data_IF_125493108473
#
_entry.id   IF_125493108473
#
_cell.length_a   1.000
_cell.length_b   1.000
_cell.length_c   1.000
_cell.angle_alpha   90.00
_cell.angle_beta   90.00
_cell.angle_gamma   90.00
#
_symmetry.space_group_name_H-M   'P 1'
#
loop_
_entity.id
_entity.type
_entity.pdbx_description
1 polymer ?
#
# COMPACT_ATOMS: atom_id res chain seq x y z
N UNK A 1 24.92 2.85 -16.31
CA UNK A 1 25.93 2.82 -15.28
C UNK A 1 26.01 1.44 -14.68
N UNK A 2 27.25 0.52 -14.59
CA UNK A 2 27.29 -0.59 -14.06
C UNK A 2 28.72 -0.71 -13.37
N UNK A 3 28.64 -1.60 -12.35
CA UNK A 3 29.66 -1.98 -11.54
C UNK A 3 30.72 -2.47 -12.85
N UNK A 4 32.34 -1.63 -12.61
CA UNK A 4 33.24 -2.10 -13.64
C UNK A 4 33.45 -3.65 -12.67
N UNK A 5 34.32 -4.64 -13.55
CA UNK A 5 34.67 -5.53 -13.74
C UNK A 5 36.14 -5.71 -12.80
N UNK A 6 36.78 -6.93 -11.70
CA UNK A 6 37.65 -6.56 -10.99
C UNK A 6 39.29 -6.17 -12.46
N UNK A 7 38.84 -7.32 -13.63
CA UNK A 7 39.93 -7.25 -14.65
C UNK A 7 39.92 -5.73 -15.05
N UNK A 8 38.92 -4.94 -15.51
CA UNK A 8 38.80 -3.33 -15.52
C UNK A 8 39.50 -2.72 -14.74
N UNK A 9 38.92 -2.53 -13.28
CA UNK A 9 39.84 -2.09 -12.32
C UNK A 9 41.30 -2.28 -12.32
N UNK A 10 41.70 -3.41 -12.24
CA UNK A 10 43.28 -3.95 -12.42
C UNK A 10 43.94 -3.34 -12.90
N UNK A 11 43.72 -2.94 -14.54
CA UNK A 11 44.18 -2.37 -15.80
C UNK A 11 43.72 -1.11 -15.52
N UNK A 12 43.10 -0.63 -15.40
CA UNK A 12 42.76 1.03 -14.83
C UNK A 12 43.89 1.89 -13.57
N UNK A 13 43.74 0.60 -12.78
CA UNK A 13 44.34 1.34 -11.62
C UNK A 13 46.04 0.55 -10.98
N UNK A 14 46.15 -0.55 -11.39
CA UNK A 14 47.09 -1.46 -11.39
C UNK A 14 46.91 -2.12 -9.98
N UNK A 15 45.74 -2.18 -9.23
CA UNK A 15 45.71 -2.46 -8.22
C UNK A 15 44.49 -3.38 -7.73
N UNK A 16 43.61 -4.41 -7.46
CA UNK A 16 42.40 -5.19 -7.13
C UNK A 16 41.26 -4.43 -6.57
N UNK A 17 40.11 -4.71 -6.50
CA UNK A 17 39.22 -4.42 -6.21
C UNK A 17 39.20 -4.35 -4.41
N UNK A 18 38.88 -3.43 -4.08
CA UNK A 18 39.13 -3.11 -2.50
C UNK A 18 40.13 -2.19 -2.00
N UNK A 19 41.14 -1.73 -2.93
CA UNK A 19 42.23 -0.95 -2.83
C UNK A 19 42.37 0.34 -3.39
N UNK A 20 41.31 0.13 -3.97
CA UNK A 20 41.18 1.56 -4.92
C UNK A 20 40.66 2.67 -4.10
N UNK A 21 41.67 3.90 -4.05
CA UNK A 21 40.81 4.85 -3.59
C UNK A 21 41.01 6.18 -4.48
N UNK A 22 40.47 7.26 -3.88
CA UNK A 22 40.17 8.73 -4.97
C UNK A 22 41.81 9.25 -4.90
N UNK A 23 42.80 8.89 -4.11
CA UNK A 23 44.14 9.64 -3.98
C UNK A 23 44.68 9.31 -5.12
N UNK A 24 45.22 9.60 -6.12
CA UNK A 24 45.78 9.25 -7.62
C UNK A 24 44.74 9.26 -8.49
N UNK A 25 43.57 8.76 -8.39
CA UNK A 25 42.43 8.03 -8.92
C UNK A 25 42.14 9.32 -10.30
N UNK A 26 41.70 10.37 -9.41
CA UNK A 26 41.24 11.38 -10.60
C UNK A 26 42.35 11.84 -11.70
N UNK A 27 43.27 11.41 -11.99
CA UNK A 27 44.07 11.56 -13.61
C UNK A 27 44.01 10.46 -14.16
N UNK A 28 42.92 9.27 -13.90
CA UNK A 28 42.35 8.49 -14.32
C UNK A 28 41.43 8.75 -14.82
N UNK A 29 40.03 8.63 -13.72
CA UNK A 29 38.76 8.51 -14.18
C UNK A 29 37.98 9.92 -13.53
N UNK A 30 37.19 10.34 -13.69
CA UNK A 30 36.47 11.41 -13.08
C UNK A 30 35.64 10.99 -12.34
N UNK A 31 36.19 11.66 -10.77
CA UNK A 31 35.50 11.34 -9.20
C UNK A 31 34.44 12.09 -9.12
N UNK A 32 33.06 11.36 -8.99
CA UNK A 32 31.77 12.07 -8.23
C UNK A 32 31.81 12.22 -6.84
N UNK A 33 31.49 12.77 -5.74
CA UNK A 33 31.30 12.59 -4.92
C UNK A 33 29.60 12.72 -4.58
N UNK A 34 29.52 11.59 -3.38
CA UNK A 34 28.07 12.14 -2.72
C UNK A 34 28.03 13.51 -1.32
N UNK A 35 26.91 14.15 -1.59
CA UNK A 35 26.82 15.26 -0.76
C UNK A 35 27.07 14.98 0.67
N UNK A 36 26.81 13.85 1.41
CA UNK A 36 27.19 13.12 2.77
C UNK A 36 28.62 13.10 2.86
N UNK A 37 29.11 13.36 1.85
CA UNK A 37 30.81 12.89 2.06
C UNK A 37 31.35 14.63 2.16
N UNK A 38 30.71 15.91 1.05
CA UNK A 38 30.91 16.78 0.79
C UNK A 38 31.23 17.62 2.26
N UNK A 39 30.54 17.57 3.49
CA UNK A 39 30.61 18.08 4.93
C UNK A 39 31.96 16.94 5.45
N UNK A 40 32.20 15.96 5.20
CA UNK A 40 32.91 14.79 5.85
C UNK A 40 34.50 15.40 6.14
N UNK A 41 35.44 14.68 7.15
CA UNK A 41 36.86 15.04 7.16
C UNK A 41 37.68 13.69 7.71
N UNK A 42 38.95 13.64 7.31
CA UNK A 42 39.59 12.81 7.27
C UNK A 42 39.18 11.10 7.52
N UNK A 43 39.13 10.82 5.95
CA UNK A 43 38.52 9.70 5.62
C UNK A 43 39.81 8.53 5.71
N UNK A 44 39.17 7.58 5.78
CA UNK A 44 40.24 6.16 5.51
C UNK A 44 39.76 5.86 4.02
N UNK A 45 40.99 5.45 3.43
CA UNK A 45 40.27 5.46 1.91
C UNK A 45 41.27 4.25 1.14
N UNK A 46 41.26 3.71 -0.26
CA UNK A 46 41.79 2.60 -0.33
C UNK A 46 43.65 3.72 -0.82
N UNK A 47 44.63 2.68 -0.33
CA UNK A 47 46.15 3.02 -0.71
C UNK A 47 46.53 3.10 -1.92
N UNK A 48 45.86 2.60 -3.04
CA UNK A 48 46.21 2.65 -4.33
C UNK A 48 47.23 1.27 -4.48
N UNK A 49 47.55 0.62 -3.51
CA UNK A 49 48.70 -0.64 -3.18
C UNK A 49 47.76 -1.42 -2.54
N UNK A 50 48.24 -2.85 -2.99
CA UNK A 50 47.44 -4.32 -2.06
C UNK A 50 47.80 -4.16 -0.04
N UNK A 51 46.48 -4.22 0.51
CA UNK A 51 46.76 -4.77 1.63
C UNK A 51 47.09 -2.85 2.59
N UNK A 52 47.13 -1.70 1.79
CA UNK A 52 47.34 0.00 2.04
C UNK A 52 46.17 0.73 2.20
N UNK A 53 46.26 1.18 3.08
CA UNK A 53 44.91 2.37 3.36
C UNK A 53 45.22 3.67 3.53
N UNK A 54 45.08 4.61 2.91
CA UNK A 54 45.50 6.40 3.37
C UNK A 54 44.51 6.38 4.77
N UNK A 55 45.06 7.10 5.90
CA UNK A 55 44.09 8.11 6.58
C UNK A 55 44.13 9.13 6.55
N UNK A 56 43.24 10.02 7.22
CA UNK A 56 43.35 11.27 7.31
C UNK A 56 43.56 11.99 5.60
N UNK A 57 42.92 11.55 5.10
CA UNK A 57 42.73 11.72 3.32
C UNK A 57 41.81 13.49 3.40
N UNK A 58 41.50 13.87 2.89
CA UNK A 58 40.61 14.91 2.56
C UNK A 58 40.76 15.09 1.05
N UNK A 59 39.12 15.62 0.57
CA UNK A 59 38.86 16.24 -0.90
C UNK A 59 39.73 17.90 -0.68
N UNK A 60 40.40 18.04 -1.78
CA UNK A 60 40.84 19.75 -1.76
C UNK A 60 41.92 19.82 -1.14
N UNK A 61 42.78 18.96 -0.90
CA UNK A 61 43.82 18.56 -0.32
C UNK A 61 44.70 17.68 -0.97
N UNK A 62 44.01 16.31 -0.97
CA UNK A 62 44.75 15.28 -1.09
C UNK A 62 43.71 14.67 -2.89
N UNK A 63 42.40 14.64 -3.04
CA UNK A 63 42.59 14.46 -3.96
C UNK A 63 40.68 15.49 -4.38
N UNK A 64 41.15 15.98 -5.59
CA UNK A 64 39.96 16.58 -6.29
C UNK A 64 38.56 15.49 -6.84
N UNK A 65 37.39 16.40 -6.16
CA UNK A 65 36.18 15.71 -6.80
C UNK A 65 35.63 16.71 -7.55
N UNK A 66 35.34 16.37 -9.25
CA UNK A 66 34.94 17.05 -10.53
C UNK A 66 33.55 17.07 -10.16
N UNK A 67 32.76 16.53 -9.37
CA UNK A 67 31.64 17.25 -9.08
C UNK A 67 30.42 16.23 -8.17
N UNK A 68 29.58 17.00 -7.78
CA UNK A 68 28.99 16.57 -6.50
C UNK A 68 27.83 15.86 -6.63
N UNK A 69 26.56 15.00 -6.49
CA UNK A 69 25.82 14.43 -6.76
C UNK A 69 24.55 14.10 -5.82
N UNK A 70 23.73 13.38 -5.34
CA UNK A 70 22.57 12.98 -4.38
C UNK A 70 22.95 11.19 -5.12
N UNK A 71 23.90 10.27 -4.18
CA UNK A 71 24.11 9.33 -5.00
C UNK A 71 23.85 8.30 -3.61
N UNK A 72 24.12 8.59 -2.95
CA UNK A 72 23.91 7.68 -1.51
C UNK A 72 21.84 7.16 -1.31
N UNK A 73 21.79 6.05 -1.47
CA UNK A 73 20.62 5.26 -1.06
C UNK A 73 20.30 5.72 0.37
N UNK A 74 19.15 5.88 0.38
CA UNK A 74 18.72 6.19 2.71
C UNK A 74 18.77 4.89 3.03
N UNK A 75 19.14 4.69 4.34
CA UNK A 75 19.01 3.98 4.96
C UNK A 75 18.50 3.54 6.38
N UNK A 76 18.11 3.05 6.96
CA UNK A 76 17.66 3.07 8.10
C UNK A 76 18.84 3.38 9.79
N UNK A 77 17.99 4.79 10.27
CA UNK A 77 18.99 5.15 11.07
C UNK A 77 19.46 6.74 10.62
N UNK A 78 19.84 6.81 9.12
CA UNK A 78 20.21 7.91 8.74
C UNK A 78 19.73 9.10 9.10
N UNK A 79 20.11 10.38 9.08
CA UNK A 79 19.06 11.58 9.93
C UNK A 79 18.31 12.38 8.74
N UNK A 80 16.68 12.34 8.70
CA UNK A 80 15.75 13.12 8.27
C UNK A 80 16.41 14.26 7.55
N UNK A 81 16.81 14.93 6.29
CA UNK A 81 17.06 16.03 6.14
C UNK A 81 16.22 17.19 7.00
N UNK A 82 14.85 17.02 6.99
CA UNK A 82 14.22 18.12 7.65
C UNK A 82 14.42 18.24 8.99
N UNK A 83 13.50 17.06 9.44
CA UNK A 83 13.80 16.83 11.26
C UNK A 83 14.75 16.66 11.91
N UNK A 84 15.36 15.83 11.41
CA UNK A 84 16.99 15.27 11.97
C UNK A 84 16.88 13.87 12.40
N UNK A 85 15.39 13.72 13.35
CA UNK A 85 15.27 12.34 13.63
C UNK A 85 15.73 11.38 12.90
N UNK A 86 16.40 10.45 13.36
CA UNK A 86 16.59 8.75 12.70
C UNK A 86 15.51 8.25 11.35
N UNK A 87 16.17 7.64 10.36
CA UNK A 87 14.98 7.31 9.51
C UNK A 87 14.80 5.88 9.67
N UNK A 88 13.01 5.18 9.89
CA UNK A 88 13.19 4.24 10.01
C UNK A 88 12.77 3.46 8.40
N UNK A 89 12.76 2.04 8.52
CA UNK A 89 12.88 1.45 7.49
C UNK A 89 11.89 0.51 7.75
N UNK A 90 11.08 -0.22 6.69
CA UNK A 90 9.39 -0.60 7.01
C UNK A 90 9.05 -1.15 5.49
N UNK A 91 8.59 -2.92 5.59
CA UNK A 91 8.46 -3.15 4.58
C UNK A 91 6.50 -2.73 4.31
N UNK A 92 6.62 -2.59 3.09
CA UNK A 92 5.16 -1.89 2.45
C UNK A 92 4.88 -3.07 1.28
N UNK A 93 3.80 -3.03 1.15
CA UNK A 93 2.68 -3.40 -0.25
C UNK A 93 2.73 -2.80 -1.37
N UNK A 94 3.54 -3.03 -2.49
CA UNK A 94 3.51 -2.33 -3.52
C UNK A 94 2.01 -2.15 -4.05
N UNK A 95 1.17 -1.27 -3.93
CA UNK A 95 -0.13 -1.19 -4.74
C UNK A 95 -0.45 -1.03 -5.88
N UNK A 96 0.18 0.33 -6.60
CA UNK A 96 0.60 1.08 -7.47
C UNK A 96 1.98 1.44 -7.90
N UNK A 97 2.83 1.40 -9.25
CA UNK A 97 3.44 2.38 -9.99
C UNK A 97 3.60 2.66 -10.54
N UNK A 98 4.23 3.96 -10.74
CA UNK A 98 3.97 4.81 -11.91
C UNK A 98 5.61 4.95 -12.98
N UNK A 99 5.85 4.66 -14.37
CA UNK A 99 6.38 4.45 -15.13
C UNK A 99 6.99 5.54 -16.06
N UNK A 100 7.61 6.05 -15.94
CA UNK A 100 8.20 6.91 -16.86
C UNK A 100 9.25 6.40 -18.05
N UNK A 101 8.28 6.66 -19.37
CA UNK A 101 8.81 5.59 -20.05
C UNK A 101 9.56 6.59 -21.00
N UNK A 102 9.06 8.28 -20.80
CA UNK A 102 9.77 8.58 -22.13
C UNK A 102 9.71 8.61 -23.67
N UNK A 103 10.53 8.36 -24.36
CA UNK A 103 9.97 8.16 -26.07
C UNK A 103 10.79 6.25 -25.93
N UNK A 104 10.83 5.76 -25.18
CA UNK A 104 11.26 4.70 -25.03
C UNK A 104 10.47 3.40 -26.40
N UNK A 105 9.21 3.71 -26.24
CA UNK A 105 8.24 2.97 -27.35
C UNK A 105 7.76 3.62 -28.27
N UNK A 106 7.73 5.20 -27.97
CA UNK A 106 7.10 5.99 -29.19
C UNK A 106 7.99 5.71 -30.40
N UNK A 107 9.20 6.08 -29.96
CA UNK A 107 10.44 6.30 -31.17
C UNK A 107 10.39 4.85 -31.82
N UNK A 108 10.31 3.77 -31.05
CA UNK A 108 10.01 2.21 -32.12
C UNK A 108 9.03 2.12 -32.60
N UNK A 109 7.79 2.41 -32.25
CA UNK A 109 6.59 2.33 -32.82
C UNK A 109 6.34 3.14 -34.05
N UNK A 110 7.27 4.15 -34.07
CA UNK A 110 6.71 5.72 -34.73
C UNK A 110 5.79 6.56 -34.49
N UNK A 111 5.38 6.11 -33.44
CA UNK A 111 4.26 7.39 -32.99
C UNK A 111 5.00 8.71 -32.49
N UNK A 112 4.72 9.61 -33.75
CA UNK A 112 4.80 11.31 -33.47
C UNK A 112 3.86 11.75 -33.80
N UNK A 113 4.13 13.34 -33.10
CA UNK A 113 3.05 14.25 -33.56
C UNK A 113 3.69 15.21 -33.98
N UNK A 114 3.13 16.08 -34.98
CA UNK A 114 3.53 17.31 -35.06
C UNK A 114 3.87 18.79 -34.60
N UNK A 115 4.28 19.44 -34.44
CA UNK A 115 5.01 20.82 -33.51
C UNK A 115 4.30 21.66 -34.51
N UNK A 116 3.76 22.85 -33.99
CA UNK A 116 3.63 24.28 -34.76
C UNK A 116 4.45 24.89 -35.55
N UNK A 117 6.21 24.51 -35.59
CA UNK A 117 7.15 24.82 -36.65
C UNK A 117 7.38 23.41 -37.72
N UNK A 118 6.38 22.39 -37.55
CA UNK A 118 6.14 21.89 -38.72
C UNK A 118 7.29 20.36 -38.17
N UNK A 119 7.97 20.48 -37.01
CA UNK A 119 8.96 19.28 -37.18
C UNK A 119 8.11 18.03 -36.18
N UNK A 120 8.63 16.99 -36.39
CA UNK A 120 7.78 15.89 -35.88
C UNK A 120 8.93 15.28 -34.48
N UNK A 121 7.83 15.13 -33.58
CA UNK A 121 8.25 14.40 -32.56
C UNK A 121 8.10 13.57 -31.53
N UNK A 122 8.46 12.62 -31.33
CA UNK A 122 7.97 11.37 -30.20
C UNK A 122 6.97 11.67 -29.15
N UNK A 123 6.29 10.98 -29.28
CA UNK A 123 5.06 11.06 -27.54
C UNK A 123 6.04 10.91 -26.33
N UNK A 124 5.97 11.63 -25.58
CA UNK A 124 6.44 10.87 -23.84
C UNK A 124 5.25 10.52 -23.51
N UNK A 125 5.92 9.15 -23.10
CA UNK A 125 4.56 8.22 -22.30
C UNK A 125 4.89 8.23 -21.15
N UNK A 126 3.72 7.80 -20.17
CA UNK A 126 4.00 7.46 -19.37
C UNK A 126 2.78 6.04 -18.94
N UNK A 127 3.16 5.18 -17.77
CA UNK A 127 2.44 4.00 -17.41
C UNK A 127 1.92 4.04 -15.91
N UNK A 128 0.66 3.99 -15.44
CA UNK A 128 0.18 3.76 -14.42
C UNK A 128 0.07 2.80 -14.28
N UNK A 129 0.51 1.84 -13.33
CA UNK A 129 -0.06 0.29 -13.21
C UNK A 129 -0.65 0.63 -11.51
N UNK A 130 -1.67 -0.21 -11.42
CA UNK A 130 -2.89 -0.26 -9.90
C UNK A 130 -2.93 -1.88 -10.11
N UNK A 131 -2.38 -2.87 -9.20
CA UNK A 131 -3.21 -4.07 -8.54
C UNK A 131 -3.85 -4.49 -7.52
N UNK A 132 -5.02 -4.03 -8.61
CA UNK A 132 -6.67 -4.31 -7.80
C UNK A 132 -6.88 -5.61 -7.06
N UNK A 133 -6.40 -6.37 -7.55
CA UNK A 133 -6.53 -7.70 -6.63
C UNK A 133 -5.15 -7.60 -5.38
N UNK A 134 -4.38 -6.81 -6.09
CA UNK A 134 -3.21 -6.78 -4.87
C UNK A 134 -3.74 -5.64 -4.25
N UNK A 135 -4.14 -5.02 -3.98
CA UNK A 135 -5.15 -3.87 -3.29
C UNK A 135 -6.19 -4.49 -2.48
N UNK A 136 -6.97 -5.21 -2.70
CA UNK A 136 -8.04 -6.28 -2.45
C UNK A 136 -7.16 -6.94 -1.27
N UNK A 137 -6.23 -7.29 -1.38
CA UNK A 137 -5.38 -8.34 -0.66
C UNK A 137 -4.77 -7.79 0.41
N UNK A 138 -4.34 -6.40 0.40
CA UNK A 138 -3.36 -5.75 1.18
C UNK A 138 -5.06 -4.83 2.63
N UNK A 139 -5.85 -4.64 1.86
CA UNK A 139 -7.17 -4.51 2.39
C UNK A 139 -7.65 -5.61 3.47
N UNK A 140 -7.60 -6.50 3.21
CA UNK A 140 -7.15 -7.93 3.96
C UNK A 140 -6.58 -8.20 5.06
N UNK A 141 -5.21 -7.96 4.12
CA UNK A 141 -4.18 -7.57 5.34
C UNK A 141 -4.65 -7.04 6.40
N UNK A 142 -5.05 -5.93 6.16
CA UNK A 142 -4.93 -4.62 7.39
C UNK A 142 -6.37 -4.76 8.33
N UNK A 143 -7.49 -5.16 7.72
CA UNK A 143 -8.61 -5.13 8.02
C UNK A 143 -9.35 -6.53 8.20
N UNK A 144 -8.49 -6.96 9.50
CA UNK A 144 -9.46 -8.20 9.90
C UNK A 144 -9.46 -8.16 11.80
N UNK A 145 -9.88 -9.30 11.92
CA UNK A 145 -9.68 -10.17 13.56
C UNK A 145 -9.33 -11.51 13.80
N UNK A 146 -9.60 -12.06 14.50
CA UNK A 146 -9.82 -13.15 15.03
C UNK A 146 -10.83 -14.03 14.27
N UNK A 147 -12.52 -13.38 14.08
CA UNK A 147 -13.30 -13.73 13.50
C UNK A 147 -13.19 -13.83 11.83
N UNK A 148 -12.58 -12.94 11.16
CA UNK A 148 -12.11 -12.95 10.16
C UNK A 148 -12.19 -11.64 9.44
N UNK A 149 -12.59 -11.40 7.86
CA UNK A 149 -12.37 -9.70 7.07
C UNK A 149 -12.88 -9.00 8.07
N UNK A 150 -12.16 -7.29 7.74
CA UNK A 150 -13.72 -6.23 8.15
C UNK A 150 -13.34 -5.29 6.93
N UNK A 151 -14.47 -5.93 6.01
CA UNK A 151 -14.59 -5.06 4.97
C UNK A 151 -14.77 -3.60 4.82
N UNK A 152 -14.05 -2.45 4.33
CA UNK A 152 -14.75 -1.40 4.16
C UNK A 152 -15.38 -1.23 3.13
N UNK A 153 -16.58 -0.51 3.36
CA UNK A 153 -18.33 -0.18 2.56
C UNK A 153 -17.86 -0.21 1.09
N UNK A 154 -16.70 0.41 0.94
CA UNK A 154 -16.59 0.45 -0.93
C UNK A 154 -16.40 -0.40 -1.67
N UNK A 155 -15.46 -1.54 -0.95
CA UNK A 155 -14.77 -2.68 -1.76
C UNK A 155 -15.89 -3.76 -1.04
N UNK A 156 -16.81 -3.32 -0.06
CA UNK A 156 -17.22 -4.82 0.17
C UNK A 156 -18.09 -5.58 -0.72
N UNK A 157 -17.92 -7.09 -0.88
CA UNK A 157 -18.63 -7.82 -1.77
C UNK A 157 -20.31 -7.70 -1.70
N UNK A 158 -20.68 -7.41 -0.36
CA UNK A 158 -22.22 -6.80 0.12
C UNK A 158 -21.79 -6.12 0.93
N UNK A 159 -22.44 -4.86 0.68
CA UNK A 159 -22.42 -4.18 2.11
C UNK A 159 -23.87 -4.39 3.45
N UNK A 160 -24.46 -5.76 2.94
CA UNK A 160 -25.46 -6.06 3.85
C UNK A 160 -25.74 -7.20 4.13
N UNK A 161 -26.01 -7.89 5.61
CA UNK A 161 -26.38 -9.52 5.50
C UNK A 161 -27.30 -8.99 6.21
N UNK A 162 -29.07 -9.83 5.77
CA UNK A 162 -30.27 -9.75 6.15
C UNK A 162 -29.91 -11.67 6.60
N UNK A 163 -30.08 -11.18 8.04
CA UNK A 163 -29.80 -13.29 8.57
C UNK A 163 -31.34 -13.50 9.10
N UNK A 164 -32.04 -14.41 8.79
CA UNK A 164 -33.00 -15.04 9.17
C UNK A 164 -32.45 -15.95 10.33
N UNK A 165 -33.21 -16.15 11.63
CA UNK A 165 -32.57 -17.20 12.52
C UNK A 165 -33.23 -18.16 12.85
N UNK A 166 -34.52 -18.35 11.97
CA UNK A 166 -35.55 -19.41 12.11
C UNK A 166 -36.22 -19.40 10.93
N UNK A 167 -35.86 -20.29 10.14
CA UNK A 167 -36.58 -20.14 8.62
C UNK A 167 -37.92 -20.65 8.84
N UNK A 168 -38.11 -21.56 9.77
CA UNK A 168 -39.37 -21.82 10.46
C UNK A 168 -40.54 -21.34 10.41
N UNK A 169 -39.86 -20.33 11.07
CA UNK A 169 -40.86 -18.78 11.34
C UNK A 169 -41.08 -18.02 10.15
N UNK A 170 -42.34 -18.46 10.00
CA UNK A 170 -42.91 -17.39 8.74
C UNK A 170 -42.96 -16.28 8.58
N UNK A 171 -43.22 -15.13 10.30
CA UNK A 171 -43.09 -14.13 10.66
C UNK A 171 -41.56 -13.35 9.96
N UNK A 172 -40.48 -14.07 10.55
CA UNK A 172 -38.94 -13.87 10.34
C UNK A 172 -38.87 -13.56 9.04
N UNK A 173 -39.40 -14.89 8.16
CA UNK A 173 -38.88 -15.00 6.36
C UNK A 173 -39.95 -13.96 6.13
N UNK A 174 -41.03 -13.64 6.48
CA UNK A 174 -41.45 -12.21 5.59
C UNK A 174 -40.89 -11.10 5.67
N UNK A 175 -40.77 -11.20 7.03
CA UNK A 175 -40.01 -9.79 7.53
C UNK A 175 -38.21 -9.53 7.12
N UNK A 176 -37.27 -10.60 6.87
CA UNK A 176 -36.36 -10.63 6.46
C UNK A 176 -36.31 -10.55 4.98
N UNK A 177 -37.20 -11.38 3.86
CA UNK A 177 -37.55 -11.10 2.60
C UNK A 177 -37.79 -9.43 2.30
N UNK A 178 -38.89 -8.68 3.28
CA UNK A 178 -39.01 -7.18 3.15
C UNK A 178 -38.18 -6.88 2.81
N UNK A 179 -37.09 -6.59 4.42
CA UNK A 179 -35.81 -6.08 4.72
C UNK A 179 -35.14 -6.30 4.04
N UNK A 180 -34.94 -7.36 3.14
CA UNK A 180 -34.27 -7.67 1.85
C UNK A 180 -34.32 -7.10 0.34
N UNK A 181 -35.42 -7.01 0.22
CA UNK A 181 -36.50 -6.48 -0.95
C UNK A 181 -36.07 -4.96 -0.42
N UNK A 182 -36.47 -3.83 0.00
CA UNK A 182 -36.30 -2.62 0.48
C UNK A 182 -34.37 -1.98 0.09
N UNK A 183 -33.80 -2.87 0.39
CA UNK A 183 -32.37 -2.04 1.25
C UNK A 183 -31.90 -2.57 -0.65
N UNK A 184 -32.01 -4.22 -1.21
CA UNK A 184 -31.96 -4.47 -2.70
C UNK A 184 -32.08 -3.03 -3.85
N UNK A 185 -33.53 -2.91 -3.38
CA UNK A 185 -34.27 -2.15 -4.45
C UNK A 185 -33.86 -0.48 -4.03
N UNK A 186 -33.20 0.23 -2.87
CA UNK A 186 -32.52 1.35 -2.34
C UNK A 186 -31.38 1.34 -3.25
N UNK A 187 -30.72 0.27 -4.15
CA UNK A 187 -29.15 -0.23 -4.86
C UNK A 187 -28.08 -0.55 -3.62
N UNK A 188 -28.52 -0.93 -2.58
CA UNK A 188 -27.44 -1.84 -1.84
C UNK A 188 -27.03 -3.09 -2.58
N UNK A 189 -26.12 -3.49 -2.18
CA UNK A 189 -25.61 -5.34 -2.38
C UNK A 189 -25.74 -6.05 -1.19
N UNK A 190 -26.79 -6.50 -1.40
CA UNK A 190 -27.53 -7.52 0.05
C UNK A 190 -27.51 -9.08 -0.23
N UNK A 191 -26.91 -9.79 0.84
CA UNK A 191 -26.89 -11.23 1.10
C UNK A 191 -28.42 -11.26 1.92
N UNK A 192 -28.97 -12.34 1.66
CA UNK A 192 -29.74 -12.79 2.29
C UNK A 192 -29.66 -14.43 3.22
N UNK A 193 -29.91 -14.60 4.31
CA UNK A 193 -29.14 -15.71 4.77
C UNK A 193 -30.19 -16.19 5.24
N UNK A 194 -31.24 -17.63 3.96
CA UNK A 194 -31.98 -18.30 4.22
C UNK A 194 -31.50 -19.59 4.71
N UNK A 195 -30.80 -20.10 4.99
CA UNK A 195 -30.33 -21.32 5.24
C UNK A 195 -30.65 -22.27 6.55
N UNK A 196 -31.14 -23.45 6.47
CA UNK A 196 -31.52 -24.41 7.56
C UNK A 196 -30.70 -24.73 8.49
N UNK A 197 -29.72 -23.36 8.83
CA UNK A 197 -28.56 -24.17 10.05
C UNK A 197 -28.55 -23.15 10.91
N UNK A 198 -27.60 -23.41 12.24
CA UNK A 198 -27.83 -22.96 13.33
C UNK A 198 -27.58 -21.03 13.14
N UNK A 199 -28.04 -20.32 14.31
CA UNK A 199 -28.00 -18.70 14.49
C UNK A 199 -26.34 -18.71 14.43
N UNK A 200 -25.53 -19.41 15.26
CA UNK A 200 -24.38 -19.25 15.56
C UNK A 200 -23.08 -19.34 14.23
N UNK A 201 -23.90 -20.71 13.33
CA UNK A 201 -23.18 -20.85 12.08
C UNK A 201 -23.29 -19.39 10.90
N UNK A 202 -24.37 -19.27 11.30
CA UNK A 202 -24.52 -18.00 10.16
C UNK A 202 -24.10 -16.82 10.81
N UNK A 203 -24.06 -16.20 11.90
CA UNK A 203 -23.29 -15.56 12.42
C UNK A 203 -21.51 -15.39 12.03
N UNK A 204 -20.86 -17.07 12.77
CA UNK A 204 -19.77 -16.71 12.46
C UNK A 204 -18.97 -17.10 11.07
N UNK A 205 -20.27 -17.04 9.72
CA UNK A 205 -20.08 -17.44 8.16
C UNK A 205 -20.04 -15.78 8.03
N UNK A 206 -21.14 -14.47 8.55
CA UNK A 206 -21.08 -13.29 8.35
C UNK A 206 -20.00 -12.17 8.59
N UNK A 207 -19.21 -13.02 9.60
CA UNK A 207 -18.34 -12.30 10.49
C UNK A 207 -17.16 -12.55 9.90
N UNK A 208 -16.78 -14.14 9.50
CA UNK A 208 -16.08 -14.83 8.29
C UNK A 208 -15.48 -13.69 7.55
N UNK A 209 -16.91 -13.99 6.60
CA UNK A 209 -17.09 -13.14 4.93
C UNK A 209 -16.46 -11.91 5.30
N UNK A 210 -16.80 -11.60 6.49
CA UNK A 210 -16.43 -9.64 6.74
C UNK A 210 -17.68 -8.63 6.49
N UNK A 211 -19.14 -8.90 6.34
CA UNK A 211 -20.27 -8.17 5.74
C UNK A 211 -20.37 -7.25 6.33
N UNK A 212 -19.97 -6.09 6.10
CA UNK A 212 -20.43 -4.34 7.02
C UNK A 212 -21.29 -4.39 8.19
N UNK A 213 -22.39 -4.42 7.26
CA UNK A 213 -23.77 -4.36 8.16
C UNK A 213 -24.51 -5.53 8.33
N UNK A 214 -24.99 -6.43 9.47
CA UNK A 214 -25.83 -7.64 9.81
C UNK A 214 -27.21 -6.82 10.30
N UNK A 215 -27.97 -7.46 9.67
CA UNK A 215 -29.37 -6.94 10.00
C UNK A 215 -29.78 -8.84 10.89
N UNK A 216 -30.77 -8.89 11.71
CA UNK A 216 -30.71 -10.57 12.23
C UNK A 216 -32.27 -10.41 12.53
N UNK A 217 -32.73 -11.11 12.35
CA UNK A 217 -34.24 -11.11 11.87
C UNK A 217 -34.53 -12.65 13.17
N UNK A 218 -34.69 -12.40 14.87
CA UNK A 218 -34.50 -13.24 15.78
C UNK A 218 -36.03 -13.31 16.14
N UNK A 219 -35.61 -13.62 17.61
CA UNK A 219 -36.91 -13.88 18.71
C UNK A 219 -37.69 -12.45 18.95
N UNK A 220 -36.84 -11.54 19.12
CA UNK A 220 -38.02 -9.96 19.40
C UNK A 220 -38.50 -9.81 17.75
N UNK A 221 -38.62 -10.44 17.13
CA UNK A 221 -39.75 -9.82 15.77
C UNK A 221 -41.10 -9.82 16.40
N UNK A 222 -41.36 -10.56 17.54
CA UNK A 222 -42.90 -11.22 17.82
C UNK A 222 -43.21 -9.90 18.81
N UNK A 223 -42.25 -8.96 19.02
CA UNK A 223 -42.53 -7.55 19.75
C UNK A 223 -42.18 -6.95 18.72
N UNK A 224 -41.81 -6.75 17.01
CA UNK A 224 -41.72 -5.55 16.06
C UNK A 224 -40.31 -4.84 16.05
N UNK A 225 -39.39 -6.09 16.58
CA UNK A 225 -38.03 -5.52 16.50
C UNK A 225 -36.98 -6.60 16.26
N UNK A 226 -35.93 -5.89 15.28
CA UNK A 226 -34.85 -6.30 14.67
C UNK A 226 -33.54 -5.85 15.65
N UNK A 227 -32.30 -6.69 15.28
CA UNK A 227 -30.91 -5.88 15.27
C UNK A 227 -30.33 -5.58 14.59
N UNK A 228 -29.64 -4.80 14.64
CA UNK A 228 -28.76 -4.04 13.57
C UNK A 228 -27.29 -3.65 14.12
N UNK A 229 -26.13 -4.60 12.97
CA UNK A 229 -24.70 -4.52 14.17
C UNK A 229 -23.75 -4.31 12.81
N UNK A 230 -22.78 -2.96 13.14
CA UNK A 230 -21.92 -3.26 12.34
C UNK A 230 -20.85 -4.61 12.97
N UNK A 231 -19.51 -4.54 11.55
CA UNK A 231 -18.90 -6.14 11.65
C UNK A 231 -17.90 -6.03 12.41
N UNK A 232 -16.97 -4.83 13.35
CA UNK A 232 -16.44 -4.27 14.14
C UNK A 232 -16.63 -4.02 15.53
N UNK A 233 -18.02 -3.62 15.77
CA UNK A 233 -18.59 -3.86 16.85
C UNK A 233 -19.29 -4.97 17.89
N UNK A 234 -18.91 -4.88 18.92
CA UNK A 234 -19.30 -6.10 19.84
C UNK A 234 -20.86 -6.03 19.80
N UNK A 235 -21.30 -4.97 20.30
CA UNK A 235 -22.71 -4.65 20.48
C UNK A 235 -23.78 -4.60 19.27
N UNK A 236 -25.55 -4.86 19.22
CA UNK A 236 -26.02 -4.74 18.16
C UNK A 236 -27.24 -3.67 18.81
N UNK A 237 -27.39 -2.79 18.29
CA UNK A 237 -28.41 -2.04 17.75
C UNK A 237 -29.89 -2.49 17.95
N UNK A 238 -31.20 -2.07 18.81
CA UNK A 238 -32.09 -3.43 18.54
C UNK A 238 -33.10 -1.92 17.83
N UNK A 239 -33.91 -2.24 16.57
CA UNK A 239 -34.70 -1.14 16.26
C UNK A 239 -35.93 -1.57 16.11
N UNK A 240 -36.84 -0.74 15.61
CA UNK A 240 -38.39 -1.27 14.86
C UNK A 240 -38.13 -1.84 13.79
N UNK A 241 -39.13 -2.74 13.26
CA UNK A 241 -39.00 -3.27 11.52
C UNK A 241 -38.89 -1.87 10.82
N UNK A 242 -39.94 -1.10 10.90
CA UNK A 242 -40.28 0.17 10.36
C UNK A 242 -39.03 1.10 9.91
N UNK A 243 -37.82 0.87 11.29
CA UNK A 243 -36.80 1.70 11.43
C UNK A 243 -35.32 1.18 10.93
N UNK A 244 -35.20 -0.03 10.74
CA UNK A 244 -34.36 -1.12 10.20
C UNK A 244 -33.72 -0.71 9.37
N UNK A 245 -34.40 0.00 7.61
CA UNK A 245 -33.72 0.66 6.76
C UNK A 245 -33.24 1.90 6.78
N UNK A 246 -33.72 2.29 7.55
CA UNK A 246 -32.65 3.99 8.14
C UNK A 246 -31.73 4.09 8.84
N UNK A 247 -32.01 2.72 10.03
CA UNK A 247 -31.02 2.30 10.80
C UNK A 247 -29.50 1.60 9.85
N UNK A 248 -30.03 0.81 9.06
CA UNK A 248 -28.80 0.71 8.29
C UNK A 248 -28.00 1.59 7.29
N UNK A 249 -28.97 2.08 6.95
CA UNK A 249 -28.44 3.66 6.24
C UNK A 249 -27.47 4.53 7.16
N UNK A 250 -27.81 4.64 8.37
CA UNK A 250 -26.80 5.41 9.31
C UNK A 250 -26.22 4.52 10.01
N UNK A 251 -26.03 3.07 10.26
CA UNK A 251 -25.27 2.16 10.30
C UNK A 251 -23.92 2.52 9.14
N UNK A 252 -23.96 2.36 8.21
CA UNK A 252 -23.30 2.85 6.74
C UNK A 252 -22.52 3.65 6.56
N UNK A 253 -23.13 5.26 6.72
CA UNK A 253 -22.61 6.45 6.93
C UNK A 253 -21.61 6.41 8.01
N UNK A 254 -22.00 6.14 9.21
CA UNK A 254 -20.95 5.76 10.26
C UNK A 254 -20.07 4.67 10.39
N UNK A 255 -19.98 4.02 9.22
CA UNK A 255 -19.10 2.89 9.24
C UNK A 255 -17.61 3.03 8.52
N UNK A 256 -16.51 3.34 9.93
CA UNK A 256 -15.28 3.55 9.64
C UNK A 256 -14.46 2.33 9.86
N UNK A 257 -13.97 1.57 9.54
CA UNK A 257 -13.01 0.39 9.98
C UNK A 257 -11.84 0.62 10.08
N UNK A 258 -11.14 1.83 9.17
CA UNK A 258 -10.06 2.57 9.92
C UNK A 258 -9.60 3.22 11.66
N UNK A 259 -10.61 3.51 11.94
CA UNK A 259 -10.36 4.15 13.20
C UNK A 259 -10.24 3.09 14.08
N UNK A 260 -10.22 1.69 13.84
CA UNK A 260 -9.31 0.75 14.56
C UNK A 260 -8.07 0.26 14.42
N UNK A 261 -7.38 0.93 13.51
CA UNK A 261 -6.11 0.63 12.83
C UNK A 261 -5.24 1.47 13.53
N UNK A 262 -5.10 1.61 14.56
CA UNK A 262 -4.74 3.04 15.20
C UNK A 262 -3.39 3.37 14.86
N UNK A 263 -3.20 4.12 15.06
CA UNK A 263 -1.21 5.34 14.50
C UNK A 263 -0.36 4.09 14.90
N UNK A 264 -0.69 3.53 13.65
CA UNK A 264 0.36 1.96 12.95
C UNK A 264 0.84 2.82 12.19
N UNK A 265 0.75 3.83 11.65
CA UNK A 265 1.70 4.60 10.59
C UNK A 265 2.57 5.76 10.72
#
# INVERSE_FOLDING_TARGET
LELADPETVRKLFGVPVGFVGPVGAGNTVKIIGDLSVQRMKNYVVGGMEIDTHYVNANHGRDFEISEWADLKLVEAGDRCPKCGEPMQSTKGIELGHIFKLGTKYSDSMGAYFTEQDGSKKPFIMGCYGWGISRTMGAAVEQLHDERGIIWPISIAPYQVIVTIVNIGDKNQVKTGERIYAHLAGAGLEVLLDDRSVSAGFKFNDADLIGIPIRVTIGKKISQGFVEVKKRYEDWAETVSVESAVEAVFNAIKSYDPLDRVGDAF
#
